data_IF_337208824076
#
_entry.id   IF_337208824076
#
_cell.length_a   1.000
_cell.length_b   1.000
_cell.length_c   1.000
_cell.angle_alpha   90.00
_cell.angle_beta   90.00
_cell.angle_gamma   90.00
#
_symmetry.space_group_name_H-M   'P 1'
#
loop_
_entity.id
_entity.type
_entity.pdbx_description
1 polymer ?
#
# COMPACT_ATOMS: atom_id res chain seq x y z
N UNK A 1 -15.98 1.11 7.24
CA UNK A 1 -14.53 1.02 6.66
C UNK A 1 -14.90 1.53 5.39
N UNK A 2 -14.70 2.69 4.76
CA UNK A 2 -15.62 3.36 3.19
C UNK A 2 -14.60 2.62 2.15
N UNK A 3 -15.61 2.03 1.40
CA UNK A 3 -14.64 1.24 -0.39
C UNK A 3 -14.59 2.84 -0.82
N UNK A 4 -13.01 2.91 -0.94
CA UNK A 4 -12.59 3.89 -1.64
C UNK A 4 -13.16 4.89 -2.71
N UNK A 5 -13.80 5.89 -2.13
CA UNK A 5 -14.26 6.98 -3.11
C UNK A 5 -13.99 7.80 -4.33
N UNK A 6 -12.48 6.55 -4.70
CA UNK A 6 -11.83 7.71 -5.24
C UNK A 6 -12.72 7.71 -6.85
N UNK A 7 -12.21 8.73 -7.07
CA UNK A 7 -13.43 9.27 -8.23
C UNK A 7 -12.46 8.88 -9.75
N UNK A 8 -12.85 8.43 -10.40
CA UNK A 8 -11.63 7.79 -11.70
C UNK A 8 -10.75 8.83 -12.38
N UNK A 9 -11.07 10.54 -12.04
CA UNK A 9 -10.77 11.50 -12.37
C UNK A 9 -9.63 12.55 -11.69
N UNK A 10 -8.87 11.92 -10.22
CA UNK A 10 -8.23 12.73 -9.67
C UNK A 10 -6.71 11.94 -9.97
N UNK A 11 -6.03 13.34 -10.16
CA UNK A 11 -4.66 13.37 -9.70
C UNK A 11 -4.30 13.01 -8.26
N UNK A 12 -3.66 12.00 -7.68
CA UNK A 12 -3.34 11.64 -6.53
C UNK A 12 -1.62 12.45 -5.98
N UNK A 13 -1.79 12.97 -5.60
CA UNK A 13 -0.52 13.75 -4.80
C UNK A 13 -0.67 13.18 -3.32
N UNK A 14 0.64 13.81 -2.90
CA UNK A 14 1.14 13.10 -1.60
C UNK A 14 0.02 13.15 -0.36
N UNK A 15 -1.13 14.59 -0.39
CA UNK A 15 -1.99 14.87 0.53
C UNK A 15 -3.26 13.52 -0.06
N UNK A 16 -3.28 13.43 -1.33
CA UNK A 16 -4.20 12.40 -1.83
C UNK A 16 -4.15 10.88 -1.06
N UNK A 17 -2.89 10.49 -0.82
CA UNK A 17 -2.36 9.37 -1.42
C UNK A 17 -2.42 9.17 0.34
N UNK A 18 -1.79 10.45 1.39
CA UNK A 18 -2.56 10.24 2.79
C UNK A 18 -3.95 10.21 3.05
N UNK A 19 -4.69 10.85 2.50
CA UNK A 19 -6.09 10.40 2.44
C UNK A 19 -6.80 8.95 2.53
N UNK A 20 -5.68 8.45 1.77
CA UNK A 20 -6.25 7.10 0.89
C UNK A 20 -5.82 6.18 2.39
N UNK A 21 -4.69 6.39 3.05
CA UNK A 21 -4.09 5.22 3.68
C UNK A 21 -3.68 6.07 5.00
N UNK A 22 -4.71 7.02 5.74
CA UNK A 22 -4.64 7.96 6.61
C UNK A 22 -4.02 7.08 8.31
N UNK A 23 -4.01 6.22 8.09
CA UNK A 23 -4.27 5.06 9.36
C UNK A 23 -2.27 4.71 8.72
N UNK A 24 -2.10 4.00 7.74
CA UNK A 24 -0.58 3.94 7.69
C UNK A 24 0.38 5.06 7.65
N UNK A 25 -0.09 5.99 7.01
CA UNK A 25 0.94 7.77 7.58
C UNK A 25 1.12 7.52 8.73
N UNK A 26 0.18 7.91 9.79
CA UNK A 26 -0.52 8.74 10.82
C UNK A 26 0.72 7.36 11.60
N UNK A 27 1.22 6.25 11.34
CA UNK A 27 1.79 5.45 12.06
C UNK A 27 3.56 5.55 11.57
N UNK A 28 3.68 5.82 10.04
CA UNK A 28 4.95 6.48 10.11
C UNK A 28 5.12 7.59 10.42
N UNK A 29 4.54 8.86 10.53
CA UNK A 29 4.91 10.03 11.49
C UNK A 29 5.23 9.44 12.71
N UNK A 30 4.67 8.62 13.32
CA UNK A 30 4.42 8.39 15.04
C UNK A 30 5.87 7.98 15.12
N UNK A 31 6.12 6.44 14.34
CA UNK A 31 7.89 6.03 14.56
C UNK A 31 8.40 7.03 13.98
N UNK A 32 8.75 7.75 13.66
CA UNK A 32 9.86 8.70 13.06
C UNK A 32 10.46 9.34 14.06
N UNK A 33 9.58 9.94 15.16
CA UNK A 33 9.71 10.32 16.30
C UNK A 33 9.91 9.51 17.53
N UNK A 34 9.70 8.17 17.29
CA UNK A 34 9.64 7.73 18.61
C UNK A 34 11.33 7.02 19.26
N UNK A 35 11.21 6.84 20.36
CA UNK A 35 12.65 6.41 20.57
C UNK A 35 12.92 4.89 20.37
N UNK A 36 14.15 4.24 20.57
CA UNK A 36 13.86 2.96 19.93
C UNK A 36 13.57 1.69 20.78
N UNK A 37 12.96 1.97 21.66
CA UNK A 37 12.06 1.05 22.54
C UNK A 37 10.44 1.05 21.99
N UNK A 38 10.68 2.36 21.73
CA UNK A 38 9.14 2.34 21.23
C UNK A 38 9.37 2.08 19.68
N UNK A 39 10.13 1.84 18.80
CA UNK A 39 10.03 1.43 17.33
C UNK A 39 10.36 0.55 17.37
N UNK A 40 10.67 -0.91 18.39
CA UNK A 40 11.04 -1.85 18.36
C UNK A 40 9.61 -2.61 18.43
N UNK A 41 8.95 -1.99 19.37
CA UNK A 41 7.13 -2.28 19.68
C UNK A 41 6.59 -1.98 18.46
N UNK A 42 6.78 -1.49 17.91
CA UNK A 42 5.64 -0.28 16.44
C UNK A 42 5.95 -0.76 15.59
N UNK A 43 7.33 -1.17 14.84
CA UNK A 43 7.66 -1.53 13.61
C UNK A 43 7.07 -3.37 13.40
N UNK A 44 6.96 -4.32 14.09
CA UNK A 44 6.70 -5.66 13.79
C UNK A 44 5.13 -5.32 13.49
N UNK A 45 4.38 -4.25 14.31
CA UNK A 45 2.97 -4.16 14.20
C UNK A 45 2.76 -3.41 12.85
N UNK A 46 3.60 -2.53 12.47
CA UNK A 46 3.75 -1.75 10.88
C UNK A 46 3.66 -2.80 10.09
N UNK A 47 4.43 -3.15 9.42
CA UNK A 47 4.77 -4.29 9.30
C UNK A 47 3.26 -4.92 8.83
N UNK A 48 3.05 -5.53 10.07
CA UNK A 48 1.75 -6.90 9.90
C UNK A 48 0.33 -5.95 9.52
N UNK A 49 0.60 -5.08 9.25
CA UNK A 49 -0.39 -3.90 9.57
C UNK A 49 -0.72 -3.49 7.85
N UNK A 50 0.56 -3.46 7.29
CA UNK A 50 0.46 -3.27 5.87
C UNK A 50 0.59 -4.56 5.19
N UNK A 51 0.80 -5.73 5.41
CA UNK A 51 0.89 -6.87 5.13
C UNK A 51 -0.72 -7.12 4.64
N UNK A 52 -1.49 -7.07 5.44
CA UNK A 52 -3.31 -7.04 5.86
C UNK A 52 -3.83 -6.71 4.66
N UNK A 53 -3.13 -5.16 4.63
CA UNK A 53 -3.85 -3.71 3.49
C UNK A 53 -3.56 -4.09 2.18
N UNK A 54 -2.12 -4.91 1.88
CA UNK A 54 -1.90 -5.76 1.01
C UNK A 54 -2.61 -6.84 0.12
N UNK A 55 -2.79 -7.44 0.47
CA UNK A 55 -3.85 -8.61 0.97
C UNK A 55 -4.84 -8.35 0.53
N UNK A 56 -5.93 -7.05 1.35
CA UNK A 56 -7.30 -7.06 0.63
C UNK A 56 -7.03 -6.59 -0.40
N UNK A 57 -6.42 -5.42 -0.71
CA UNK A 57 -5.97 -4.73 -2.52
C UNK A 57 -6.34 -5.92 -3.32
N UNK A 58 -5.15 -6.66 -3.31
CA UNK A 58 -5.26 -8.03 -3.86
C UNK A 58 -6.22 -8.97 -4.42
N UNK A 59 -7.17 -8.87 -3.16
CA UNK A 59 -8.22 -9.30 -3.21
C UNK A 59 -9.21 -9.13 -4.40
N UNK A 60 -8.92 -7.59 -4.21
CA UNK A 60 -10.27 -6.82 -4.48
C UNK A 60 -9.69 -6.57 -6.02
N UNK A 61 -8.69 -6.84 -6.25
CA UNK A 61 -8.36 -7.18 -7.94
C UNK A 61 -8.46 -8.48 -8.64
N UNK A 62 -9.34 -9.47 -7.93
CA UNK A 62 -9.40 -10.70 -8.25
C UNK A 62 -11.03 -10.60 -9.41
N UNK A 63 -10.82 -11.79 -10.26
CA UNK A 63 -10.38 -12.99 -10.06
C UNK A 63 -9.79 -13.65 -11.79
N UNK A 64 -9.10 -13.09 -12.45
CA UNK A 64 -8.67 -13.75 -13.71
C UNK A 64 -7.00 -13.16 -13.50
N UNK A 65 -6.23 -13.63 -13.25
CA UNK A 65 -4.70 -13.74 -13.46
C UNK A 65 -4.13 -12.99 -14.50
N UNK A 66 -3.96 -11.71 -14.29
CA UNK A 66 -3.77 -10.70 -15.57
C UNK A 66 -2.10 -10.62 -15.16
N UNK A 67 -1.41 -9.89 -16.34
CA UNK A 67 0.17 -9.76 -15.99
C UNK A 67 -0.15 -8.78 -15.07
N UNK A 68 -0.85 -7.49 -15.26
CA UNK A 68 -0.73 -6.61 -14.67
C UNK A 68 -0.82 -6.93 -12.64
N UNK A 69 -1.89 -7.49 -12.85
CA UNK A 69 -2.01 -8.01 -10.97
C UNK A 69 -0.39 -8.67 -10.60
N UNK A 70 0.04 -9.60 -11.18
CA UNK A 70 1.54 -10.96 -11.04
C UNK A 70 2.56 -9.68 -10.93
N UNK A 71 2.74 -8.36 -12.28
CA UNK A 71 3.47 -7.20 -11.36
C UNK A 71 3.14 -6.83 -10.74
N UNK A 72 2.05 -6.50 -10.13
CA UNK A 72 1.34 -5.58 -8.57
C UNK A 72 1.97 -5.82 -7.40
N UNK A 73 1.31 -7.61 -7.21
CA UNK A 73 2.10 -8.46 -6.43
C UNK A 73 3.39 -8.78 -5.94
N UNK A 74 3.88 -8.64 -6.67
CA UNK A 74 5.57 -8.71 -7.26
C UNK A 74 6.26 -7.24 -6.81
N UNK A 75 5.84 -6.64 -6.52
CA UNK A 75 6.33 -5.35 -6.49
C UNK A 75 5.81 -5.12 -4.44
N UNK A 76 4.41 -5.79 -4.15
CA UNK A 76 4.15 -5.68 -2.29
C UNK A 76 5.15 -6.89 -2.27
N UNK A 77 5.45 -7.87 -2.91
CA UNK A 77 6.10 -8.79 -1.97
C UNK A 77 7.85 -8.42 -2.03
N UNK A 78 7.84 -7.54 -2.96
CA UNK A 78 9.70 -6.60 -2.91
C UNK A 78 9.52 -5.89 -1.72
N UNK A 79 8.64 -4.78 -1.41
CA UNK A 79 8.67 -4.09 -0.25
C UNK A 79 8.50 -4.76 1.12
N UNK A 80 7.88 -6.08 1.11
CA UNK A 80 7.49 -6.76 2.58
C UNK A 80 8.98 -7.30 2.50
N UNK A 81 9.30 -8.24 1.68
CA UNK A 81 10.94 -8.53 2.01
C UNK A 81 11.70 -7.88 2.40
N UNK A 82 11.84 -6.44 1.91
CA UNK A 82 12.87 -5.58 2.31
C UNK A 82 12.13 -5.49 4.28
N UNK A 83 10.83 -4.78 4.29
CA UNK A 83 10.59 -4.58 5.92
C UNK A 83 10.82 -5.88 6.94
N UNK A 84 10.89 -6.98 6.03
CA UNK A 84 11.13 -8.19 6.75
C UNK A 84 12.67 -8.45 7.30
N UNK A 85 13.67 -7.94 6.02
CA UNK A 85 15.25 -7.85 6.60
C UNK A 85 15.23 -7.20 7.62
N UNK A 86 14.48 -5.89 7.94
CA UNK A 86 14.43 -5.11 8.84
C UNK A 86 14.37 -5.22 10.24
N UNK A 87 13.09 -6.07 10.06
CA UNK A 87 12.40 -6.10 11.38
C UNK A 87 13.28 -7.72 12.05
N UNK A 88 13.82 -8.61 11.48
CA UNK A 88 14.51 -9.73 12.19
C UNK A 88 15.73 -8.64 13.24
N UNK A 89 16.02 -7.55 12.42
CA UNK A 89 17.31 -6.81 13.25
C UNK A 89 16.37 -5.71 14.49
N UNK A 90 15.41 -5.12 14.08
CA UNK A 90 14.34 -4.25 15.07
C UNK A 90 13.97 -5.10 15.84
N UNK A 91 14.03 -6.79 16.07
CA UNK A 91 13.39 -7.45 16.93
C UNK A 91 14.35 -8.04 17.75
N UNK A 92 15.88 -7.42 17.67
CA UNK A 92 17.22 -7.64 18.59
C UNK A 92 17.32 -6.66 19.01
N UNK A 93 16.78 -4.90 18.99
CA UNK A 93 17.15 -3.94 19.41
C UNK A 93 18.18 -3.42 18.00
N UNK A 94 18.15 -4.04 16.90
CA UNK A 94 19.00 -2.97 15.99
C UNK A 94 18.04 -2.34 14.94
N UNK A 95 17.44 -0.65 15.72
CA UNK A 95 16.61 -0.18 14.86
C UNK A 95 17.42 0.85 13.09
N UNK A 96 18.58 0.46 13.23
CA UNK A 96 18.95 1.45 12.34
C UNK A 96 18.52 1.22 11.21
N UNK A 97 18.26 0.22 10.36
CA UNK A 97 18.33 -0.69 9.03
C UNK A 97 16.38 0.17 8.84
N UNK A 98 15.33 -0.07 9.90
CA UNK A 98 14.18 0.32 10.25
C UNK A 98 13.97 1.59 9.93
N UNK A 99 15.00 2.06 10.55
CA UNK A 99 15.06 4.05 10.42
C UNK A 99 15.40 4.38 9.14
N UNK A 100 16.06 3.89 7.98
CA UNK A 100 16.82 4.26 7.05
C UNK A 100 15.60 3.79 5.75
N UNK A 101 14.66 2.79 5.95
CA UNK A 101 13.95 2.21 5.32
C UNK A 101 12.79 3.11 4.80
N UNK A 102 11.90 3.37 6.62
CA UNK A 102 10.43 3.65 6.34
C UNK A 102 10.37 5.75 5.97
N UNK A 103 11.77 6.31 5.68
CA UNK A 103 11.36 7.61 5.15
C UNK A 103 10.95 7.19 3.44
N UNK A 104 11.85 5.99 3.23
CA UNK A 104 11.64 5.74 1.63
C UNK A 104 10.31 5.14 1.57
N UNK A 105 9.46 4.76 2.17
CA UNK A 105 7.93 4.46 1.83
C UNK A 105 6.99 4.79 1.11
N UNK A 106 7.23 6.77 1.94
CA UNK A 106 6.15 7.56 1.04
C UNK A 106 6.25 7.72 -0.35
N UNK A 107 8.12 7.89 -1.15
CA UNK A 107 8.36 8.33 -2.40
C UNK A 107 7.71 6.99 -3.56
N UNK A 108 7.68 5.48 -2.40
CA UNK A 108 7.64 4.60 -3.22
C UNK A 108 5.75 4.33 -3.46
N UNK A 109 4.99 4.72 -2.32
CA UNK A 109 3.74 4.43 -2.50
C UNK A 109 3.31 5.44 -3.46
N UNK A 110 3.53 6.69 -3.31
CA UNK A 110 3.51 7.67 -4.32
C UNK A 110 3.95 7.36 -5.92
N UNK A 111 4.79 6.45 -6.03
CA UNK A 111 5.41 5.66 -7.09
C UNK A 111 3.96 4.68 -7.33
N UNK A 112 4.11 3.71 -6.96
CA UNK A 112 3.59 2.91 -6.83
C UNK A 112 1.78 2.70 -7.36
N UNK A 113 1.03 3.73 -6.61
CA UNK A 113 -0.42 4.24 -6.51
C UNK A 113 -0.57 5.22 -8.11
N UNK A 114 0.34 5.94 -8.66
CA UNK A 114 0.06 6.76 -9.61
C UNK A 114 0.59 5.73 -10.85
N UNK A 115 1.44 4.52 -10.86
CA UNK A 115 1.71 4.04 -11.93
C UNK A 115 0.84 2.36 -11.77
N UNK A 116 0.20 1.86 -10.69
CA UNK A 116 -0.49 0.51 -11.19
C UNK A 116 -2.06 1.04 -10.59
N UNK A 117 -2.11 1.53 -9.09
CA UNK A 117 -3.28 1.14 -8.37
C UNK A 117 -4.74 2.10 -9.33
N UNK A 118 -4.11 3.26 -9.56
CA UNK A 118 -4.92 4.53 -10.08
C UNK A 118 -5.30 3.70 -11.90
N UNK A 119 -4.02 3.19 -12.41
CA UNK A 119 -5.19 2.75 -13.57
C UNK A 119 -5.71 1.30 -13.57
N UNK A 120 -5.41 1.12 -12.76
CA UNK A 120 -6.29 -0.67 -11.80
C UNK A 120 -7.76 -0.19 -11.94
N UNK A 121 -7.70 1.09 -10.95
CA UNK A 121 -9.07 1.61 -11.05
C UNK A 121 -10.23 2.16 -11.83
N UNK A 122 -9.32 2.65 -12.82
CA UNK A 122 -9.94 3.38 -13.89
C UNK A 122 -10.19 2.12 -15.03
N UNK A 123 -9.45 1.08 -15.19
CA UNK A 123 -9.82 -0.22 -15.90
C UNK A 123 -10.61 -0.85 -15.16
N UNK A 124 -11.20 -1.16 -14.13
CA UNK A 124 -12.11 -1.46 -13.72
C UNK A 124 -13.98 -0.58 -13.58
N UNK A 125 -13.50 0.80 -13.32
CA UNK A 125 -14.67 1.60 -13.91
C UNK A 125 -15.18 1.68 -14.98
N UNK A 126 -14.28 1.39 -16.50
CA UNK A 126 -14.77 1.29 -17.53
C UNK A 126 -15.37 -0.40 -17.81
N UNK A 127 -14.85 -1.33 -17.23
CA UNK A 127 -15.72 -2.74 -17.32
C UNK A 127 -17.02 -2.33 -16.73
N UNK A 128 -16.63 -2.13 -15.57
CA UNK A 128 -18.58 -1.98 -14.76
C UNK A 128 -19.44 -1.29 -15.43
N UNK A 129 -19.19 0.13 -16.84
CA UNK A 129 -19.44 0.62 -17.37
C UNK A 129 -19.91 -0.50 -18.50
N UNK A 130 -18.89 -0.80 -19.22
CA UNK A 130 -19.65 -2.16 -20.54
C UNK A 130 -20.15 -2.90 -19.96
N UNK A 131 -20.10 -3.77 -18.79
CA UNK A 131 -21.71 -4.36 -18.24
C UNK A 131 -22.42 -4.18 -18.42
N UNK A 132 -23.12 -2.76 -17.59
CA UNK A 132 -24.57 -2.53 -17.72
C UNK A 132 -24.85 -1.94 -18.78
N UNK A 133 -24.56 -1.99 -19.72
CA UNK A 133 -24.86 -1.53 -21.77
C UNK A 133 -25.14 -3.11 -21.99
N UNK A 134 -24.06 -3.82 -21.75
CA UNK A 134 -24.25 -5.24 -22.49
C UNK A 134 -25.75 -5.35 -21.64
N UNK A 135 -25.61 -5.72 -20.38
CA UNK A 135 -27.08 -6.21 -19.93
C UNK A 135 -28.24 -5.19 -20.21
N UNK A 136 -28.46 -4.26 -20.88
CA UNK A 136 -29.30 -3.87 -21.19
C UNK A 136 -30.26 -3.82 -22.74
N UNK A 137 -28.89 -4.67 -23.29
CA UNK A 137 -29.85 -4.99 -24.48
C UNK A 137 -30.41 -6.69 -24.47
#
# INVERSE_FOLDING_TARGET
MQAYGISPAATLDEAGIKQLYPQLFSELDAMTDASDAQFCIRYPKFVAELERDFATEEQWMGGLETAMLQEHRAEHAQLLRLLHHAQSRVLVGDCQLGRKILPLLSPWFATHISAMDTVWARTAATNSSFEKVAAMR
#
